data_IF_451953907413
#
_entry.id   IF_451953907413
#
_cell.length_a   1.000
_cell.length_b   1.000
_cell.length_c   1.000
_cell.angle_alpha   90.00
_cell.angle_beta   90.00
_cell.angle_gamma   90.00
#
_symmetry.space_group_name_H-M   'P 1'
#
loop_
_entity.id
_entity.type
_entity.pdbx_description
1 polymer ?
#
# COMPACT_ATOMS: atom_id res chain seq x y z
N UNK A 1 19.66 36.41 15.14
CA UNK A 1 18.15 36.78 14.49
C UNK A 1 17.62 35.80 14.51
N UNK A 2 16.89 35.76 15.16
CA UNK A 2 15.98 34.40 15.59
C UNK A 2 14.79 34.38 14.14
N UNK A 3 15.39 32.99 13.77
CA UNK A 3 14.54 32.59 12.34
C UNK A 3 12.58 32.45 12.78
N UNK A 4 11.82 33.59 12.81
CA UNK A 4 10.83 33.51 13.05
C UNK A 4 10.19 32.52 11.68
N UNK A 5 10.13 31.29 11.79
CA UNK A 5 9.05 30.42 10.90
C UNK A 5 7.75 30.85 10.97
N UNK A 6 7.27 31.03 10.32
CA UNK A 6 5.52 31.83 10.46
C UNK A 6 4.91 30.28 9.91
N UNK A 7 4.56 29.66 11.07
CA UNK A 7 3.82 28.63 10.95
C UNK A 7 2.87 28.62 9.77
N UNK A 8 2.81 27.67 9.01
CA UNK A 8 1.64 27.48 7.57
C UNK A 8 0.61 27.29 8.34
N UNK A 9 -0.73 28.48 8.74
CA UNK A 9 -1.87 28.22 8.95
C UNK A 9 -2.19 27.65 7.69
N UNK A 10 -3.05 26.28 7.56
CA UNK A 10 -3.50 25.94 6.66
C UNK A 10 -5.42 25.62 6.76
N UNK A 11 -5.75 26.24 5.78
CA UNK A 11 -7.50 25.88 5.92
C UNK A 11 -8.18 24.24 5.02
N UNK A 12 -8.44 23.55 6.52
CA UNK A 12 -8.52 22.17 6.25
C UNK A 12 -10.13 22.36 6.29
N UNK A 13 -10.76 21.26 5.24
CA UNK A 13 -12.16 21.58 5.66
C UNK A 13 -12.36 19.89 6.66
N UNK A 14 -12.88 19.86 7.39
CA UNK A 14 -12.63 19.13 8.11
C UNK A 14 -13.87 18.09 8.72
N UNK A 15 -15.16 18.19 7.61
CA UNK A 15 -15.97 17.67 6.94
C UNK A 15 -16.90 19.14 6.74
N UNK A 16 -17.91 18.83 5.64
CA UNK A 16 -18.43 19.81 5.24
C UNK A 16 -20.15 19.51 5.33
N UNK A 17 -20.51 20.16 5.90
CA UNK A 17 -22.04 20.41 6.13
C UNK A 17 -22.63 20.60 4.80
N UNK A 18 -24.28 19.87 4.84
CA UNK A 18 -25.05 20.69 3.49
C UNK A 18 -25.05 22.10 2.84
N UNK A 19 -24.98 22.89 4.18
CA UNK A 19 -24.87 24.27 3.95
C UNK A 19 -23.48 24.86 3.43
N UNK A 20 -22.20 24.38 3.51
CA UNK A 20 -21.10 24.32 2.94
C UNK A 20 -19.80 25.08 4.23
N UNK A 21 -20.94 25.38 4.83
CA UNK A 21 -20.21 26.90 5.71
C UNK A 21 -19.16 26.42 6.88
N UNK A 22 -18.87 25.08 7.49
CA UNK A 22 -18.19 25.05 8.32
C UNK A 22 -16.72 25.06 7.93
N UNK A 23 -16.19 25.90 8.13
CA UNK A 23 -14.59 26.14 8.12
C UNK A 23 -13.59 26.45 9.09
N UNK A 24 -13.10 26.09 9.12
CA UNK A 24 -12.29 26.24 10.61
C UNK A 24 -10.61 26.26 10.37
N UNK A 25 -10.04 27.36 10.43
CA UNK A 25 -8.73 27.60 10.31
C UNK A 25 -7.70 26.73 11.66
N UNK A 26 -7.33 25.31 10.70
CA UNK A 26 -6.87 24.61 11.64
C UNK A 26 -4.89 24.64 11.51
N UNK A 27 -4.46 23.93 12.44
CA UNK A 27 -2.81 23.92 12.82
C UNK A 27 -3.21 22.31 12.27
N UNK A 28 -2.24 22.54 11.24
CA UNK A 28 -1.31 21.05 10.77
C UNK A 28 0.25 21.11 11.00
N UNK A 29 0.94 20.24 11.81
CA UNK A 29 1.79 20.06 12.06
C UNK A 29 1.74 18.70 12.48
N UNK A 30 2.93 17.50 12.15
CA UNK A 30 3.35 16.31 12.20
C UNK A 30 2.17 15.54 11.57
N UNK A 31 2.12 15.65 10.18
CA UNK A 31 1.13 15.26 9.46
C UNK A 31 -0.86 14.78 10.42
N UNK A 32 -0.98 15.96 11.49
CA UNK A 32 -2.39 15.66 11.88
C UNK A 32 -2.10 17.30 12.49
N UNK A 33 -3.57 17.09 12.55
CA UNK A 33 -4.49 18.34 12.99
C UNK A 33 -4.68 18.80 13.93
N UNK A 34 -4.43 20.28 14.55
CA UNK A 34 -4.52 20.21 15.76
C UNK A 34 -5.67 21.56 16.12
N UNK A 35 -6.35 21.70 17.25
CA UNK A 35 -7.26 22.48 16.81
C UNK A 35 -7.59 22.51 18.75
N UNK A 36 -7.62 24.09 19.35
CA UNK A 36 -7.88 24.84 20.65
C UNK A 36 -8.74 23.84 21.06
N UNK A 37 -9.32 24.09 22.43
CA UNK A 37 -10.62 23.78 22.91
C UNK A 37 -11.61 24.53 22.01
N UNK A 38 -11.25 25.94 21.94
CA UNK A 38 -12.06 27.15 21.60
C UNK A 38 -13.01 26.62 20.10
N UNK A 39 -11.89 26.00 19.31
CA UNK A 39 -12.41 25.53 17.70
C UNK A 39 -12.95 24.25 18.11
N UNK A 40 -12.31 23.19 18.97
CA UNK A 40 -13.44 22.30 19.05
C UNK A 40 -15.23 22.83 19.45
N UNK A 41 -15.63 23.59 20.72
CA UNK A 41 -16.57 24.25 20.44
C UNK A 41 -16.97 24.48 19.49
N UNK A 42 -16.43 25.48 18.77
CA UNK A 42 -17.01 25.85 17.68
C UNK A 42 -17.42 24.79 16.46
N UNK A 43 -16.32 23.66 15.96
CA UNK A 43 -16.69 22.64 15.32
C UNK A 43 -17.84 22.08 15.60
N UNK A 44 -18.14 21.63 16.72
CA UNK A 44 -19.27 20.52 17.44
C UNK A 44 -20.06 21.54 18.07
N UNK A 45 -20.20 22.77 17.96
CA UNK A 45 -21.83 23.71 18.40
C UNK A 45 -21.84 23.31 20.40
N UNK A 46 -20.93 23.37 21.06
CA UNK A 46 -21.22 22.72 22.60
C UNK A 46 -20.74 23.74 22.94
N UNK A 47 -21.12 23.63 24.45
CA UNK A 47 -20.38 24.37 25.36
C UNK A 47 -18.52 23.89 25.40
N UNK A 48 -18.09 25.21 25.89
CA UNK A 48 -16.64 24.58 26.81
C UNK A 48 -16.55 23.84 28.07
N UNK A 49 -17.87 23.65 28.53
CA UNK A 49 -17.34 22.85 29.94
C UNK A 49 -18.11 20.66 29.34
N UNK A 50 -18.72 20.95 28.57
CA UNK A 50 -19.28 19.67 27.68
C UNK A 50 -17.97 19.02 26.98
N UNK A 51 -17.36 19.85 26.31
CA UNK A 51 -16.23 19.53 25.72
C UNK A 51 -14.98 18.97 26.72
N UNK A 52 -14.88 19.89 27.87
CA UNK A 52 -13.63 19.60 29.13
C UNK A 52 -14.04 18.38 29.87
N UNK A 53 -15.53 18.06 30.26
CA UNK A 53 -16.39 17.02 30.63
C UNK A 53 -15.50 15.76 29.56
N UNK A 54 -15.85 16.08 28.71
CA UNK A 54 -15.85 14.75 27.48
C UNK A 54 -14.24 14.06 27.25
N UNK A 55 -13.55 15.23 27.41
CA UNK A 55 -11.95 15.05 27.47
C UNK A 55 -11.69 14.25 29.05
N UNK A 56 -12.39 14.45 29.75
CA UNK A 56 -11.62 14.26 30.75
C UNK A 56 -11.96 12.31 31.10
N UNK A 57 -13.26 12.36 30.78
CA UNK A 57 -13.82 10.87 30.19
C UNK A 57 -13.28 10.10 29.55
N UNK A 58 -12.51 10.33 28.60
CA UNK A 58 -12.02 10.09 27.46
C UNK A 58 -10.61 9.45 27.68
N UNK A 59 -9.87 10.17 29.01
CA UNK A 59 -8.87 9.90 29.66
C UNK A 59 -8.87 8.91 30.70
N UNK A 60 -10.02 9.35 31.61
CA UNK A 60 -10.20 8.39 32.61
C UNK A 60 -10.69 6.97 32.26
N UNK A 61 -11.34 7.00 30.83
CA UNK A 61 -11.82 6.08 30.59
C UNK A 61 -10.61 4.74 29.50
N UNK A 62 -9.04 5.84 29.49
CA UNK A 62 -7.51 5.51 29.13
C UNK A 62 -8.21 4.99 27.38
N UNK A 63 -9.10 5.59 26.81
CA UNK A 63 -9.47 5.62 25.55
C UNK A 63 -8.06 6.41 24.08
N UNK A 64 -7.61 7.21 24.63
CA UNK A 64 -6.70 8.25 24.63
C UNK A 64 -5.31 8.04 25.72
N UNK A 65 -4.07 8.46 25.63
CA UNK A 65 -3.22 8.80 26.62
C UNK A 65 -2.96 10.20 26.11
N UNK A 66 -3.48 11.07 26.99
CA UNK A 66 -2.73 12.87 27.00
C UNK A 66 -1.59 12.96 26.14
N UNK A 67 -0.55 12.18 27.34
CA UNK A 67 1.25 12.65 26.35
C UNK A 67 0.84 13.02 25.04
N UNK A 68 -0.11 11.73 23.88
CA UNK A 68 -0.02 11.49 22.47
C UNK A 68 -0.67 12.34 21.95
N UNK A 69 -1.66 13.01 22.76
CA UNK A 69 -2.78 13.80 21.82
C UNK A 69 -3.03 15.36 22.41
N UNK A 70 -2.63 15.22 23.49
CA UNK A 70 -2.14 17.13 23.76
C UNK A 70 -0.96 17.56 23.97
N UNK A 71 -1.02 19.09 22.89
CA UNK A 71 0.30 19.50 22.99
C UNK A 71 -0.45 21.19 22.89
N UNK A 72 1.06 21.56 24.02
CA UNK A 72 1.06 23.42 24.37
C UNK A 72 1.74 24.33 22.94
N UNK A 73 1.34 25.10 22.20
CA UNK A 73 1.85 25.63 21.33
C UNK A 73 2.11 26.95 21.82
N UNK A 74 2.96 28.03 22.09
CA UNK A 74 3.12 29.35 21.94
C UNK A 74 2.48 29.94 20.89
N UNK A 75 1.85 30.75 21.36
CA UNK A 75 1.08 31.93 20.63
C UNK A 75 1.12 33.16 21.17
N UNK A 76 1.78 34.18 20.35
CA UNK A 76 1.70 35.60 20.63
C UNK A 76 0.11 36.38 21.03
N UNK A 77 -0.04 36.98 21.98
CA UNK A 77 -1.25 37.99 22.35
C UNK A 77 -1.22 39.47 21.49
N UNK A 78 -2.02 39.56 21.23
CA UNK A 78 -2.11 41.30 20.80
C UNK A 78 -1.73 42.00 21.67
N UNK A 79 -1.61 42.00 22.97
CA UNK A 79 -0.94 42.11 23.78
C UNK A 79 0.87 42.29 23.94
N UNK A 80 1.00 41.28 22.97
CA UNK A 80 2.62 40.68 22.75
C UNK A 80 3.13 40.28 23.51
N UNK A 81 1.89 39.15 24.20
CA UNK A 81 2.97 38.61 25.82
C UNK A 81 2.50 37.03 24.90
N UNK A 82 3.38 36.02 25.28
CA UNK A 82 3.54 34.48 24.68
C UNK A 82 2.81 33.94 25.68
N UNK A 83 1.66 33.30 25.14
CA UNK A 83 0.80 32.42 25.90
C UNK A 83 0.97 30.61 25.15
N UNK A 84 0.98 29.94 26.30
CA UNK A 84 0.70 28.44 25.95
C UNK A 84 -0.14 27.56 25.67
N UNK A 85 -0.88 27.86 25.07
CA UNK A 85 -2.13 27.49 23.99
C UNK A 85 -2.09 25.98 24.43
N UNK A 86 -3.17 25.16 25.04
CA UNK A 86 -3.24 23.47 24.89
C UNK A 86 -4.35 23.70 23.42
N UNK A 87 -3.81 23.02 22.40
CA UNK A 87 -4.65 22.42 21.32
C UNK A 87 -4.48 20.53 21.18
N UNK A 88 -5.17 19.79 20.61
CA UNK A 88 -5.67 18.62 20.66
C UNK A 88 -5.80 17.93 19.35
N UNK A 89 -5.07 16.79 19.12
CA UNK A 89 -4.74 16.11 17.91
C UNK A 89 -6.10 15.64 17.50
N UNK A 90 -6.13 15.33 16.05
CA UNK A 90 -7.11 14.00 15.11
C UNK A 90 -7.89 13.06 15.98
N UNK A 91 -6.85 12.53 17.17
CA UNK A 91 -7.41 11.38 17.58
C UNK A 91 -8.72 12.01 18.40
N UNK A 92 -8.12 12.89 19.41
CA UNK A 92 -9.31 13.64 20.56
C UNK A 92 -10.54 14.30 19.17
N UNK A 93 -10.02 14.87 18.17
CA UNK A 93 -11.26 15.36 17.58
C UNK A 93 -12.09 14.03 17.17
N UNK A 94 -11.58 13.18 16.62
CA UNK A 94 -12.79 11.92 16.36
C UNK A 94 -13.34 11.15 17.55
N UNK A 95 -12.64 11.52 18.39
CA UNK A 95 -13.18 11.11 19.83
C UNK A 95 -14.31 11.60 20.26
N UNK A 96 -14.45 13.04 20.38
CA UNK A 96 -15.24 14.06 20.80
C UNK A 96 -16.46 14.02 19.35
N UNK A 97 -16.06 13.94 18.54
CA UNK A 97 -17.10 13.83 17.48
C UNK A 97 -18.55 12.56 17.38
N UNK A 98 -17.72 11.08 18.27
CA UNK A 98 -18.83 10.38 18.83
C UNK A 98 -19.69 10.38 20.07
N UNK A 99 -19.03 11.43 21.19
CA UNK A 99 -19.65 11.37 22.48
C UNK A 99 -20.48 12.70 22.33
N UNK A 100 -19.89 14.18 21.60
CA UNK A 100 -20.76 15.03 21.49
C UNK A 100 -22.30 14.78 21.48
N UNK A 101 -23.07 15.67 21.65
CA UNK A 101 -24.18 15.37 21.23
C UNK A 101 -24.84 16.50 20.91
N UNK A 102 -24.89 17.04 19.19
CA UNK A 102 -24.81 17.88 18.52
C UNK A 102 -25.51 17.52 17.11
N UNK A 103 -25.99 18.73 16.37
CA UNK A 103 -26.52 18.05 14.94
C UNK A 103 -25.39 18.12 13.91
N UNK A 104 -24.06 18.69 14.51
CA UNK A 104 -22.84 18.39 13.74
C UNK A 104 -22.22 17.28 13.90
N UNK A 105 -22.17 16.46 15.45
CA UNK A 105 -21.39 15.87 15.78
C UNK A 105 -22.31 14.36 15.04
N UNK A 106 -23.62 14.33 14.98
CA UNK A 106 -24.32 13.85 14.18
C UNK A 106 -24.20 13.00 12.83
N UNK A 107 -23.71 14.76 11.75
CA UNK A 107 -23.23 14.78 10.79
C UNK A 107 -22.13 14.41 10.84
N UNK A 108 -20.71 14.41 10.98
CA UNK A 108 -19.75 13.74 11.44
C UNK A 108 -20.02 12.47 11.37
N UNK A 109 -20.27 12.11 12.09
CA UNK A 109 -21.07 10.18 12.10
C UNK A 109 -21.19 10.01 10.85
N UNK A 110 -22.29 10.70 10.52
CA UNK A 110 -23.13 9.92 8.99
C UNK A 110 -21.27 9.56 7.89
N UNK A 111 -20.88 10.79 8.07
CA UNK A 111 -19.74 11.00 6.82
C UNK A 111 -18.66 9.91 7.32
N UNK A 112 -18.11 9.88 8.72
CA UNK A 112 -16.86 8.89 8.76
C UNK A 112 -17.93 7.33 8.61
N UNK A 113 -19.27 7.39 8.69
CA UNK A 113 -19.39 5.55 9.07
C UNK A 113 -19.63 5.44 6.86
N UNK A 114 -20.12 6.48 6.48
CA UNK A 114 -19.73 5.92 4.69
C UNK A 114 -18.75 6.00 4.55
N UNK A 115 -17.73 6.63 4.90
CA UNK A 115 -16.06 6.58 4.41
C UNK A 115 -15.65 5.68 4.78
N UNK A 116 -16.28 4.86 6.10
CA UNK A 116 -15.95 3.83 6.56
C UNK A 116 -16.68 2.25 5.49
N UNK A 117 -17.87 2.66 5.64
CA UNK A 117 -18.44 1.59 4.62
C UNK A 117 -18.04 1.26 3.53
N UNK A 118 -17.62 2.95 3.04
CA UNK A 118 -16.93 2.75 0.98
C UNK A 118 -15.93 1.84 1.15
N UNK A 119 -14.75 1.56 2.15
CA UNK A 119 -13.37 1.62 2.59
C UNK A 119 -14.10 -0.07 2.55
N UNK A 120 -14.84 0.13 3.48
CA UNK A 120 -15.34 -2.01 3.64
C UNK A 120 -15.30 -2.62 2.63
N UNK A 121 -16.29 -1.98 1.52
CA UNK A 121 -16.83 -2.67 0.40
C UNK A 121 -16.01 -2.46 -1.09
N UNK A 122 -15.31 -1.73 -0.96
CA UNK A 122 -14.82 -0.79 -2.06
C UNK A 122 -12.90 -1.18 -2.11
N UNK A 123 -12.45 -1.16 -0.66
CA UNK A 123 -11.06 -1.57 -0.19
C UNK A 123 -10.47 0.00 -0.66
N UNK A 124 -11.59 1.10 -1.00
CA UNK A 124 -10.47 2.60 -0.87
C UNK A 124 -11.40 3.41 -0.43
N UNK A 125 -10.78 4.90 -0.18
CA UNK A 125 -12.01 5.43 0.13
C UNK A 125 -10.68 7.00 -0.51
N UNK A 126 -11.67 7.93 -0.99
CA UNK A 126 -11.20 8.82 -1.92
C UNK A 126 -11.99 10.14 -2.26
N UNK A 127 -11.19 11.12 -1.81
CA UNK A 127 -11.38 12.45 -1.88
C UNK A 127 -11.36 13.47 -3.46
N UNK A 128 -11.99 12.99 -4.47
CA UNK A 128 -12.09 13.24 -5.76
C UNK A 128 -11.72 14.67 -5.79
N UNK A 129 -12.39 15.26 -5.11
CA UNK A 129 -12.06 17.15 -5.81
C UNK A 129 -11.06 17.50 -4.86
N UNK A 130 -10.98 16.92 -3.90
CA UNK A 130 -9.87 17.41 -3.25
C UNK A 130 -8.22 17.45 -4.22
N UNK A 131 -8.03 16.22 -4.26
CA UNK A 131 -6.83 15.43 -5.09
C UNK A 131 -6.85 16.05 -6.68
N UNK A 132 -8.46 16.36 -7.42
CA UNK A 132 -8.02 17.14 -8.28
C UNK A 132 -7.91 18.92 -8.27
N UNK A 133 -8.15 19.42 -7.42
CA UNK A 133 -8.26 21.28 -6.93
C UNK A 133 -7.02 21.09 -6.50
N UNK A 134 -6.40 20.43 -5.46
CA UNK A 134 -5.16 20.79 -4.06
C UNK A 134 -3.85 19.98 -5.40
N UNK A 135 -4.08 19.38 -6.34
CA UNK A 135 -2.99 18.63 -6.56
C UNK A 135 -2.53 17.28 -6.00
N UNK A 136 -2.87 16.98 -5.08
CA UNK A 136 -2.86 16.08 -3.84
C UNK A 136 -1.25 15.65 -3.42
N UNK A 137 -0.28 16.85 -3.69
CA UNK A 137 0.96 16.83 -3.66
C UNK A 137 1.68 15.50 -3.70
N UNK A 138 2.37 15.04 -2.90
CA UNK A 138 3.55 13.85 -2.85
C UNK A 138 2.54 12.62 -2.47
N UNK A 139 1.37 12.72 -2.26
CA UNK A 139 0.14 11.57 -1.67
C UNK A 139 -0.58 11.32 -2.95
N UNK A 140 -0.02 12.42 -3.89
CA UNK A 140 -1.03 11.77 -5.28
C UNK A 140 -0.30 10.55 -5.72
N UNK A 141 1.21 10.84 -6.13
CA UNK A 141 2.00 9.90 -6.35
C UNK A 141 2.79 8.75 -6.21
N UNK A 142 2.23 8.72 -4.45
CA UNK A 142 2.39 7.84 -3.59
C UNK A 142 1.15 6.67 -3.69
N UNK A 143 -0.01 7.49 -4.12
CA UNK A 143 -1.28 6.71 -4.75
C UNK A 143 -1.27 6.28 -5.93
N UNK A 144 -0.57 6.86 -7.08
CA UNK A 144 -0.65 6.25 -8.56
C UNK A 144 0.51 5.82 -7.85
N UNK A 145 1.23 5.20 -7.51
CA UNK A 145 2.34 3.79 -7.97
C UNK A 145 2.08 2.76 -7.20
N UNK A 146 1.02 3.09 -6.02
CA UNK A 146 0.54 1.78 -5.35
C UNK A 146 -0.58 1.49 -6.21
N UNK A 147 -1.04 1.90 -6.63
CA UNK A 147 -2.90 1.54 -8.12
C UNK A 147 -1.75 0.95 -9.15
N UNK A 148 -0.37 1.20 -9.63
CA UNK A 148 0.06 0.69 -10.43
C UNK A 148 0.93 -0.74 -9.80
N UNK A 149 1.55 -0.67 -8.45
CA UNK A 149 1.45 -1.74 -7.93
C UNK A 149 0.81 -2.75 -7.86
N UNK A 150 -0.26 -2.59 -7.35
CA UNK A 150 -1.55 -3.11 -7.51
C UNK A 150 -1.68 -4.22 -8.81
N UNK A 151 -2.03 -2.99 -9.76
CA UNK A 151 -2.33 -3.45 -11.66
C UNK A 151 -0.88 -4.71 -11.66
N UNK A 152 0.34 -4.42 -11.45
CA UNK A 152 1.14 -4.91 -11.96
C UNK A 152 1.48 -6.61 -11.09
N UNK A 153 1.01 -6.45 -9.84
CA UNK A 153 0.38 -7.82 -9.38
C UNK A 153 -0.01 -8.85 -10.02
N UNK A 154 1.12 -9.90 -10.22
CA UNK A 154 0.57 -10.86 -11.36
C UNK A 154 -0.78 -11.70 -10.89
N UNK A 155 -1.06 -11.96 -10.42
CA UNK A 155 -2.54 -11.95 -9.90
C UNK A 155 -3.51 -11.42 -10.77
N UNK A 156 -3.49 -9.58 -10.90
CA UNK A 156 -4.41 -8.64 -11.01
C UNK A 156 -4.05 -8.29 -12.30
N UNK A 157 -2.63 -8.90 -12.77
CA UNK A 157 -2.37 -8.63 -14.55
C UNK A 157 -3.01 -10.04 -15.02
N UNK A 158 -3.07 -10.72 -14.82
CA UNK A 158 -3.60 -11.99 -15.20
C UNK A 158 -4.83 -11.73 -15.38
N UNK A 159 -5.54 -11.50 -14.46
CA UNK A 159 -7.04 -10.91 -14.89
C UNK A 159 -7.16 -10.24 -15.73
N UNK A 160 -6.68 -8.98 -15.20
CA UNK A 160 -6.74 -7.93 -16.44
C UNK A 160 -6.50 -8.15 -18.48
N UNK A 161 -5.29 -8.92 -18.14
CA UNK A 161 -4.61 -9.30 -19.43
C UNK A 161 -6.00 -10.59 -19.60
N UNK A 162 -6.59 -11.85 -19.38
CA UNK A 162 -8.03 -12.19 -19.37
C UNK A 162 -9.04 -11.29 -19.70
N UNK A 163 -9.42 -10.66 -19.03
CA UNK A 163 -10.77 -9.83 -19.39
C UNK A 163 -10.28 -9.04 -20.58
N UNK A 164 -9.29 -8.56 -20.91
CA UNK A 164 -8.82 -7.50 -22.12
C UNK A 164 -8.98 -8.81 -23.31
N UNK A 165 -7.87 -9.41 -23.31
CA UNK A 165 -7.86 -10.64 -24.54
C UNK A 165 -9.35 -11.30 -24.67
N UNK A 166 -9.82 -11.78 -23.60
CA UNK A 166 -11.54 -11.95 -24.20
C UNK A 166 -12.16 -11.18 -24.69
N UNK A 167 -11.83 -10.31 -25.36
CA UNK A 167 -12.32 -9.32 -26.59
C UNK A 167 -11.86 -9.44 -27.67
N UNK A 168 -10.55 -9.83 -27.89
CA UNK A 168 -9.92 -10.71 -28.86
C UNK A 168 -10.67 -11.72 -29.34
N UNK A 169 -10.86 -11.46 -31.07
CA UNK A 169 -11.74 -12.03 -32.08
C UNK A 169 -11.41 -13.66 -31.71
N UNK A 170 -10.04 -14.23 -31.69
CA UNK A 170 -9.46 -15.51 -31.44
C UNK A 170 -9.65 -16.14 -30.41
N UNK A 171 -9.85 -15.49 -29.16
CA UNK A 171 -9.48 -15.70 -27.69
C UNK A 171 -9.89 -16.71 -27.91
N UNK A 172 -9.56 -18.30 -27.07
CA UNK A 172 -9.83 -19.13 -26.44
C UNK A 172 -9.45 -19.33 -24.94
N UNK A 173 -9.57 -19.16 -24.21
CA UNK A 173 -9.26 -19.66 -23.10
C UNK A 173 -8.75 -21.03 -22.61
N UNK A 174 -8.95 -22.11 -23.07
CA UNK A 174 -8.62 -23.42 -23.01
C UNK A 174 -7.99 -23.58 -23.95
N UNK A 175 -7.45 -22.62 -24.81
CA UNK A 175 -6.63 -22.91 -26.14
C UNK A 175 -4.63 -23.21 -26.08
N UNK A 176 -3.81 -24.28 -26.12
CA UNK A 176 -2.68 -23.92 -26.03
C UNK A 176 -2.11 -22.44 -26.45
N UNK A 177 -2.75 -21.91 -27.52
CA UNK A 177 -1.93 -20.89 -27.92
C UNK A 177 -2.38 -19.69 -27.13
N UNK A 178 -3.32 -19.84 -26.10
CA UNK A 178 -3.55 -18.41 -25.27
C UNK A 178 -2.51 -18.81 -24.04
N UNK A 179 -2.42 -20.24 -23.19
CA UNK A 179 -1.42 -20.34 -22.62
C UNK A 179 0.24 -19.67 -23.36
N UNK A 180 0.53 -20.09 -24.14
CA UNK A 180 1.58 -19.82 -24.64
C UNK A 180 2.06 -18.20 -24.94
N UNK A 181 1.01 -17.37 -25.70
CA UNK A 181 0.81 -16.58 -25.75
C UNK A 181 0.85 -15.50 -24.11
N UNK A 182 0.40 -15.80 -23.16
CA UNK A 182 0.32 -15.15 -21.93
C UNK A 182 1.71 -15.52 -21.21
N UNK A 183 2.20 -16.51 -21.21
CA UNK A 183 3.96 -16.78 -20.64
C UNK A 183 4.91 -15.75 -22.15
N UNK A 184 4.46 -15.11 -22.94
CA UNK A 184 5.64 -14.46 -24.16
C UNK A 184 5.24 -13.11 -23.57
N UNK A 185 3.78 -13.01 -23.39
CA UNK A 185 3.54 -10.89 -22.78
C UNK A 185 4.24 -11.38 -21.24
N UNK A 186 4.40 -12.03 -20.12
CA UNK A 186 4.86 -11.92 -19.75
C UNK A 186 6.53 -11.90 -19.42
N UNK A 187 7.17 -12.83 -19.87
CA UNK A 187 8.46 -12.99 -20.27
C UNK A 187 9.42 -11.52 -20.99
N UNK A 188 8.19 -10.92 -22.15
CA UNK A 188 8.88 -10.14 -22.72
C UNK A 188 8.72 -8.47 -21.35
N UNK A 189 8.00 -8.36 -20.84
CA UNK A 189 7.64 -7.35 -19.75
C UNK A 189 8.84 -7.80 -18.24
N UNK A 190 9.13 -8.66 -17.93
CA UNK A 190 10.04 -8.82 -17.32
C UNK A 190 11.60 -8.33 -17.99
N UNK A 191 11.68 -8.98 -19.19
CA UNK A 191 13.20 -8.81 -19.95
C UNK A 191 13.23 -7.09 -20.28
N UNK A 192 12.14 -6.53 -20.37
CA UNK A 192 12.35 -5.20 -21.02
C UNK A 192 12.45 -4.31 -19.43
N UNK A 193 11.87 -4.74 -18.39
CA UNK A 193 12.17 -3.97 -17.15
C UNK A 193 13.95 -4.15 -16.55
N UNK A 194 14.04 -6.00 -16.69
CA UNK A 194 15.35 -6.27 -15.90
C UNK A 194 16.38 -7.00 -16.75
N UNK A 195 16.00 -6.92 -17.97
CA UNK A 195 17.30 -7.86 -18.82
C UNK A 195 16.91 -9.44 -18.63
N UNK A 196 15.73 -10.23 -17.79
CA UNK A 196 15.62 -11.38 -17.56
C UNK A 196 14.12 -11.62 -18.04
N UNK A 197 14.01 -12.73 -18.26
CA UNK A 197 12.85 -13.72 -18.24
C UNK A 197 12.36 -14.04 -16.56
N UNK A 198 10.83 -14.38 -16.32
CA UNK A 198 10.64 -14.28 -15.35
C UNK A 198 11.53 -15.45 -14.40
N UNK A 199 11.85 -16.66 -15.38
CA UNK A 199 12.19 -17.60 -15.08
C UNK A 199 13.83 -17.67 -14.46
N UNK A 200 14.29 -17.36 -15.54
CA UNK A 200 15.99 -16.55 -15.42
C UNK A 200 15.71 -15.91 -14.12
N UNK A 201 15.36 -14.48 -13.61
CA UNK A 201 15.55 -14.00 -12.37
C UNK A 201 14.90 -14.70 -11.22
N UNK A 202 14.41 -15.91 -11.17
CA UNK A 202 14.01 -16.49 -10.16
C UNK A 202 14.55 -17.69 -9.92
N UNK A 203 15.51 -18.25 -11.11
CA UNK A 203 16.86 -18.92 -11.20
C UNK A 203 18.10 -18.21 -10.82
N UNK A 204 17.94 -16.68 -11.45
CA UNK A 204 19.15 -16.09 -10.85
C UNK A 204 19.80 -15.70 -9.63
N UNK A 205 18.56 -15.08 -8.74
CA UNK A 205 18.60 -14.76 -7.63
C UNK A 205 18.06 -15.50 -6.47
N UNK A 206 17.10 -16.44 -6.96
CA UNK A 206 16.94 -16.90 -5.22
C UNK A 206 18.31 -18.02 -4.71
N UNK A 207 18.77 -17.38 -3.62
CA UNK A 207 19.70 -18.10 -2.90
C UNK A 207 19.48 -17.55 -1.31
N UNK A 208 19.96 -18.97 -0.83
CA UNK A 208 19.85 -19.05 0.94
C UNK A 208 20.74 -18.42 1.66
N UNK A 209 22.18 -17.96 1.45
CA UNK A 209 23.04 -17.47 2.16
C UNK A 209 22.64 -16.01 1.57
N UNK A 210 21.77 -15.48 1.26
CA UNK A 210 21.40 -14.11 1.32
C UNK A 210 19.87 -13.77 2.38
N UNK A 211 20.14 -12.35 2.65
CA UNK A 211 18.75 -12.38 3.35
C UNK A 211 17.85 -12.35 2.84
N UNK A 212 16.75 -13.17 3.24
CA UNK A 212 15.35 -13.51 2.66
C UNK A 212 15.30 -14.11 1.15
N UNK A 213 16.58 -15.26 1.36
CA UNK A 213 16.55 -16.03 0.35
C UNK A 213 16.86 -14.65 -1.04
N UNK A 214 17.53 -13.56 -1.18
CA UNK A 214 17.38 -12.62 -1.91
C UNK A 214 15.59 -12.16 -2.11
N UNK A 215 15.01 -12.26 -2.15
CA UNK A 215 13.25 -11.84 -1.80
C UNK A 215 13.74 -10.58 -1.44
N UNK A 216 13.24 -9.16 -2.34
CA UNK A 216 12.86 -7.88 -2.14
C UNK A 216 11.79 -7.57 -1.33
N UNK A 217 10.15 -8.06 -1.88
CA UNK A 217 9.26 -7.90 -1.95
C UNK A 217 8.43 -9.41 -1.18
N UNK A 218 7.67 -9.03 0.10
CA UNK A 218 7.07 -10.80 0.17
C UNK A 218 5.85 -10.26 1.06
N UNK A 219 4.95 -10.82 1.87
CA UNK A 219 4.17 -10.18 3.09
C UNK A 219 4.62 -11.74 3.98
N UNK A 220 4.56 -10.37 5.17
CA UNK A 220 4.70 -11.20 6.49
C UNK A 220 6.33 -11.30 7.10
N UNK A 221 6.56 -12.14 7.89
CA UNK A 221 7.98 -11.37 8.96
C UNK A 221 9.17 -12.84 8.01
N UNK A 222 8.29 -13.93 7.16
CA UNK A 222 9.25 -14.54 6.22
C UNK A 222 8.71 -15.28 5.62
N UNK A 223 9.64 -15.16 3.93
CA UNK A 223 9.40 -15.56 2.74
C UNK A 223 8.53 -17.77 2.86
N UNK A 224 7.39 -17.36 2.32
CA UNK A 224 6.50 -18.70 1.78
C UNK A 224 7.76 -19.41 0.88
N UNK A 225 7.16 -20.99 0.39
CA UNK A 225 7.53 -21.28 -0.45
C UNK A 225 6.55 -20.86 -2.00
N UNK A 226 5.58 -19.81 -1.38
CA UNK A 226 4.73 -19.36 -2.71
C UNK A 226 5.50 -18.37 -3.33
N UNK A 227 6.06 -17.58 -2.66
CA UNK A 227 6.97 -16.31 -2.48
C UNK A 227 8.17 -16.56 -3.82
N UNK A 228 9.03 -17.81 -3.45
CA UNK A 228 10.34 -17.89 -4.42
C UNK A 228 9.47 -18.19 -5.52
N UNK A 229 8.54 -18.44 -6.14
CA UNK A 229 7.56 -18.84 -6.98
C UNK A 229 7.28 -17.72 -8.15
N UNK A 230 7.69 -16.39 -7.09
CA UNK A 230 7.65 -15.21 -8.39
C UNK A 230 8.43 -14.56 -8.53
N UNK A 231 8.74 -13.90 -9.50
CA UNK A 231 9.66 -13.18 -9.87
C UNK A 231 10.00 -11.68 -9.36
N UNK A 232 8.68 -11.23 -9.50
CA UNK A 232 8.15 -9.71 -9.05
C UNK A 232 9.13 -9.47 -7.55
N UNK A 233 8.83 -10.90 -6.65
CA UNK A 233 9.66 -10.81 -5.29
C UNK A 233 10.91 -10.58 -5.33
N UNK A 234 11.50 -10.88 -6.59
CA UNK A 234 13.11 -10.63 -6.38
C UNK A 234 13.49 -9.18 -7.28
N UNK A 235 12.67 -8.47 -7.65
CA UNK A 235 13.04 -7.46 -7.89
C UNK A 235 13.26 -6.02 -7.03
N UNK A 236 14.63 -5.29 -7.44
CA UNK A 236 14.47 -4.02 -6.33
C UNK A 236 13.37 -2.96 -7.24
N UNK A 237 13.81 -1.76 -5.95
CA UNK A 237 12.50 -0.94 -6.63
C UNK A 237 12.65 0.09 -8.04
N UNK A 238 13.50 0.10 -8.30
CA UNK A 238 14.00 0.60 -9.73
C UNK A 238 13.12 -0.59 -10.63
N UNK A 239 13.26 -1.45 -10.79
CA UNK A 239 13.18 -2.78 -11.40
C UNK A 239 11.82 -2.74 -11.30
N UNK A 240 10.87 -2.85 -10.20
CA UNK A 240 9.45 -2.93 -9.98
C UNK A 240 8.82 -2.01 -10.50
N UNK A 241 9.26 -0.28 -9.97
CA UNK A 241 8.68 0.60 -11.24
C UNK A 241 8.68 0.53 -12.50
N UNK A 242 10.24 0.43 -12.69
CA UNK A 242 10.07 -0.22 -14.43
C UNK A 242 8.77 -0.98 -15.35
N UNK A 243 8.97 -1.88 -14.40
CA UNK A 243 7.76 -3.00 -14.87
C UNK A 243 6.29 -2.77 -15.16
N UNK A 244 6.07 -1.96 -13.49
CA UNK A 244 5.18 -1.47 -12.92
C UNK A 244 4.65 -0.40 -13.84
N UNK A 245 5.21 0.42 -14.38
CA UNK A 245 4.74 1.30 -15.46
C UNK A 245 4.21 0.94 -17.22
N UNK A 246 5.47 -0.26 -17.50
CA UNK A 246 5.55 -0.52 -18.89
C UNK A 246 3.74 -1.54 -18.60
N UNK A 247 3.95 -2.03 -17.92
CA UNK A 247 2.53 -2.72 -17.70
C UNK A 247 1.54 -2.13 -17.51
N UNK A 248 1.16 -0.89 -16.81
CA UNK A 248 0.08 0.32 -16.80
C UNK A 248 -0.01 0.87 -18.20
N UNK A 249 1.18 1.44 -19.43
CA UNK A 249 1.14 1.79 -20.54
C UNK A 249 0.68 1.05 -21.79
N UNK A 250 1.07 -0.60 -21.48
CA UNK A 250 0.60 -1.56 -22.03
C UNK A 250 -0.86 -1.80 -22.32
N UNK A 251 -1.41 -1.47 -21.03
CA UNK A 251 -3.14 -2.16 -20.42
C UNK A 251 -3.84 -1.09 -21.38
N UNK A 252 -3.12 0.49 -20.50
CA UNK A 252 -4.00 1.66 -20.89
C UNK A 252 -4.11 1.97 -22.73
N UNK A 253 -3.40 1.15 -23.35
CA UNK A 253 -3.39 1.18 -24.86
C UNK A 253 -4.16 0.07 -25.45
N UNK A 254 -4.38 -0.78 -24.62
CA UNK A 254 -5.32 -2.18 -25.11
C UNK A 254 -6.72 -1.80 -24.60
N UNK A 255 -7.16 -1.32 -23.68
CA UNK A 255 -8.29 -0.27 -23.45
C UNK A 255 -8.66 0.44 -24.33
N UNK A 256 -8.09 1.47 -25.07
CA UNK A 256 -7.96 2.35 -25.73
C UNK A 256 -9.05 1.58 -27.05
N UNK A 257 -8.22 0.33 -27.27
CA UNK A 257 -8.17 -0.07 -28.62
C UNK A 257 -10.00 -1.01 -28.47
N UNK A 258 -10.15 -1.49 -27.24
CA UNK A 258 -11.31 -2.10 -26.83
C UNK A 258 -12.46 -0.86 -26.58
N UNK A 259 -11.99 -0.08 -26.01
CA UNK A 259 -13.24 1.20 -26.13
C UNK A 259 -13.92 1.57 -27.87
N UNK A 260 -12.93 1.82 -28.27
CA UNK A 260 -12.75 2.20 -30.16
C UNK A 260 -13.13 1.44 -30.82
N UNK A 261 -13.89 0.33 -30.35
CA UNK A 261 -14.73 -0.97 -31.21
C UNK A 261 -13.36 -1.33 -31.99
N UNK A 262 -12.49 -1.72 -32.03
CA UNK A 262 -11.45 -1.96 -33.25
C UNK A 262 -11.19 -3.47 -33.15
N UNK A 263 -11.66 -4.57 -33.90
CA UNK A 263 -11.60 -5.72 -33.48
C UNK A 263 -10.01 -5.84 -33.64
N UNK A 264 -9.36 -6.81 -32.40
CA UNK A 264 -7.99 -7.03 -32.42
C UNK A 264 -8.05 -8.83 -32.06
N UNK A 265 -6.86 -8.79 -32.91
CA UNK A 265 -6.12 -10.68 -32.66
C UNK A 265 -5.45 -10.43 -31.65
N UNK A 266 -5.45 -11.65 -30.60
CA UNK A 266 -4.20 -11.96 -30.12
C UNK A 266 -2.55 -11.95 -30.33
N UNK A 267 -2.14 -11.60 -31.59
CA UNK A 267 -1.27 -11.07 -32.63
C UNK A 267 -1.07 -9.60 -32.05
N UNK A 268 -1.92 -8.89 -32.15
CA UNK A 268 -1.76 -7.51 -32.32
C UNK A 268 -1.36 -7.33 -31.39
N UNK A 269 -1.68 -7.44 -30.02
CA UNK A 269 -1.43 -7.26 -29.02
C UNK A 269 0.49 -7.44 -28.57
N UNK A 270 0.69 -8.52 -28.89
CA UNK A 270 2.31 -8.56 -28.92
C UNK A 270 2.93 -7.67 -29.95
N UNK A 271 2.15 -7.51 -31.39
CA UNK A 271 2.99 -6.61 -31.92
C UNK A 271 3.13 -5.27 -31.01
N UNK A 272 2.06 -4.71 -30.68
CA UNK A 272 1.75 -3.67 -29.57
C UNK A 272 2.61 -3.19 -28.90
N UNK A 273 2.69 -4.35 -27.93
CA UNK A 273 3.45 -4.63 -26.79
C UNK A 273 4.88 -4.84 -27.30
N UNK A 274 5.52 -5.10 -28.43
CA UNK A 274 6.71 -5.18 -28.98
C UNK A 274 7.28 -3.57 -29.78
N UNK A 275 5.99 -2.91 -30.34
CA UNK A 275 6.12 -1.61 -30.23
C UNK A 275 6.30 -0.45 -29.15
N UNK A 276 5.65 -0.39 -27.70
CA UNK A 276 5.76 0.38 -27.00
C UNK A 276 7.23 0.42 -26.33
N UNK A 277 7.68 -1.47 -26.15
CA UNK A 277 8.98 -1.49 -25.75
C UNK A 277 10.08 -1.03 -26.56
N UNK A 278 10.10 -1.00 -27.88
CA UNK A 278 10.89 -0.21 -28.94
C UNK A 278 11.11 1.04 -28.47
N UNK A 279 9.94 1.64 -28.52
CA UNK A 279 9.81 3.34 -28.39
C UNK A 279 9.99 3.80 -26.86
N UNK A 280 9.90 2.76 -26.19
CA UNK A 280 10.50 3.35 -24.99
C UNK A 280 12.62 2.82 -25.13
N UNK A 281 12.84 2.34 -25.54
CA UNK A 281 14.43 2.25 -25.66
C UNK A 281 14.49 0.85 -25.22
N UNK A 282 13.82 -0.01 -24.86
CA UNK A 282 14.11 -1.29 -24.45
C UNK A 282 14.35 -2.59 -24.82
N UNK A 283 15.06 -3.14 -24.48
CA UNK A 283 15.66 -4.48 -25.30
C UNK A 283 14.52 -5.43 -25.09
N UNK A 284 14.25 -5.87 -26.88
CA UNK A 284 12.95 -7.00 -26.84
C UNK A 284 13.81 -8.48 -26.76
N UNK A 285 13.18 -9.21 -25.85
CA UNK A 285 12.93 -10.60 -25.90
C UNK A 285 13.65 -11.37 -27.05
N UNK A 286 14.72 -11.57 -27.29
CA UNK A 286 14.47 -12.73 -28.72
C UNK A 286 14.58 -14.35 -28.33
N UNK A 287 13.51 -14.98 -28.67
CA UNK A 287 13.66 -16.36 -28.53
C UNK A 287 12.60 -16.52 -27.06
N UNK A 288 12.70 -17.85 -25.82
CA UNK A 288 11.98 -17.98 -24.56
C UNK A 288 12.64 -17.87 -24.08
N UNK A 289 14.25 -17.11 -23.59
CA UNK A 289 15.43 -17.37 -22.72
C UNK A 289 15.88 -19.06 -22.32
N UNK A 290 16.50 -18.85 -21.68
CA UNK A 290 17.78 -19.78 -21.20
C UNK A 290 17.01 -21.08 -20.38
N UNK A 291 16.41 -20.76 -19.27
CA UNK A 291 15.76 -20.87 -18.43
C UNK A 291 14.59 -21.44 -18.19
N UNK A 292 14.01 -22.63 -17.45
CA UNK A 292 12.50 -23.24 -17.85
C UNK A 292 11.93 -22.59 -16.88
N UNK A 293 10.89 -22.64 -16.68
CA UNK A 293 9.85 -22.15 -15.48
C UNK A 293 10.15 -23.51 -14.28
N UNK A 294 10.68 -24.82 -15.22
CA UNK A 294 10.40 -26.19 -13.40
C UNK A 294 12.09 -26.05 -13.44
N UNK A 295 12.67 -25.56 -14.05
CA UNK A 295 14.24 -25.19 -13.55
C UNK A 295 14.42 -23.74 -12.24
N UNK A 296 13.67 -23.44 -12.55
CA UNK A 296 13.59 -21.73 -11.71
C UNK A 296 13.24 -22.33 -10.31
N UNK A 297 11.80 -23.07 -10.35
CA UNK A 297 11.16 -23.95 -9.49
C UNK A 297 12.15 -24.89 -8.75
N UNK A 298 12.49 -25.57 -8.99
CA UNK A 298 13.54 -26.72 -8.81
C UNK A 298 14.90 -26.16 -7.91
N UNK A 299 15.53 -25.12 -8.74
CA UNK A 299 16.36 -24.50 -7.83
C UNK A 299 15.84 -23.42 -6.89
N UNK A 300 15.16 -22.53 -7.06
CA UNK A 300 14.15 -21.91 -5.79
C UNK A 300 14.16 -22.62 -4.71
N UNK A 301 13.10 -23.68 -4.60
CA UNK A 301 13.06 -24.86 -3.79
C UNK A 301 13.74 -25.38 -3.12
N UNK A 302 15.30 -25.81 -3.89
CA UNK A 302 16.39 -26.76 -3.17
C UNK A 302 16.77 -25.22 -2.25
N UNK A 303 17.13 -23.80 -2.88
CA UNK A 303 17.51 -22.82 -1.71
C UNK A 303 16.75 -22.77 -0.56
N UNK A 304 15.38 -22.85 -0.84
CA UNK A 304 14.04 -22.60 0.39
C UNK A 304 14.43 -23.53 1.44
N UNK A 305 14.98 -24.80 1.03
CA UNK A 305 14.82 -25.95 2.33
C UNK A 305 16.26 -25.81 2.85
N UNK A 306 16.84 -24.83 2.09
CA UNK A 306 18.26 -24.72 2.89
C UNK A 306 18.42 -23.61 3.67
N UNK A 307 17.79 -22.28 3.05
CA UNK A 307 17.41 -21.19 3.92
C UNK A 307 16.50 -21.74 5.47
N UNK A 308 15.37 -22.59 5.13
CA UNK A 308 14.99 -22.67 6.72
C UNK A 308 15.36 -23.89 7.66
N UNK A 309 16.40 -23.97 6.82
CA UNK A 309 17.51 -25.55 7.96
C UNK A 309 18.68 -23.95 8.56
N UNK A 310 18.47 -23.02 8.11
CA UNK A 310 19.58 -22.01 8.79
C UNK A 310 18.75 -20.98 9.38
N UNK A 311 17.77 -20.37 9.18
CA UNK A 311 16.73 -19.37 9.65
C UNK A 311 15.78 -20.09 10.00
N UNK A 312 15.62 -20.88 11.45
CA UNK A 312 14.56 -21.56 12.27
C UNK A 312 14.11 -20.38 12.55
N UNK A 313 12.26 -20.44 12.61
CA UNK A 313 11.29 -19.69 12.86
C UNK A 313 11.36 -19.39 14.40
N UNK A 314 11.59 -18.44 15.87
CA UNK A 314 11.04 -18.68 16.80
C UNK A 314 10.09 -19.80 17.39
N UNK A 315 8.90 -20.23 16.74
CA UNK A 315 8.21 -21.21 17.02
C UNK A 315 9.01 -22.57 17.07
N UNK A 316 9.89 -22.49 15.52
CA UNK A 316 10.53 -23.83 15.45
C UNK A 316 12.27 -24.03 16.63
N UNK A 317 12.66 -22.67 16.76
CA UNK A 317 13.69 -22.89 17.83
C UNK A 317 13.18 -23.20 19.29
N UNK A 318 12.03 -22.99 19.73
CA UNK A 318 11.18 -23.53 20.82
C UNK A 318 10.84 -24.60 21.13
N UNK A 319 10.51 -25.36 19.59
CA UNK A 319 10.14 -26.48 19.29
C UNK A 319 11.25 -27.32 19.62
N UNK A 320 12.63 -27.22 18.86
CA UNK A 320 13.76 -27.66 18.77
C UNK A 320 14.34 -27.96 20.24
N UNK A 321 14.26 -26.78 20.92
CA UNK A 321 14.53 -26.61 22.42
C UNK A 321 13.86 -27.57 23.07
N UNK A 322 12.94 -27.86 23.19
CA UNK A 322 11.43 -28.32 23.57
C UNK A 322 12.28 -30.27 23.73
N UNK A 323 12.42 -30.54 22.14
CA UNK A 323 12.71 -31.90 22.21
C UNK A 323 14.08 -32.22 22.69
N UNK A 324 15.53 -30.98 22.61
CA UNK A 324 16.69 -31.11 22.73
C UNK A 324 16.33 -31.21 24.46
N UNK A 325 15.20 -30.89 25.55
CA UNK A 325 15.10 -31.19 26.70
C UNK A 325 14.74 -32.25 27.06
N UNK A 326 13.90 -32.76 26.28
CA UNK A 326 13.05 -34.17 26.26
C UNK A 326 14.22 -35.29 26.14
N UNK A 327 15.06 -35.65 25.28
CA UNK A 327 16.45 -36.04 24.81
C UNK A 327 17.29 -36.38 26.14
N UNK A 328 17.30 -34.98 26.77
CA UNK A 328 18.24 -34.64 27.70
C UNK A 328 17.64 -35.63 28.82
N UNK A 329 16.35 -35.64 29.21
CA UNK A 329 15.46 -35.83 30.54
C UNK A 329 14.97 -37.59 30.44
N UNK A 330 15.10 -38.05 28.72
CA UNK A 330 15.11 -39.05 28.81
C UNK A 330 16.85 -39.92 29.00
N UNK A 331 17.74 -39.70 28.31
CA UNK A 331 19.27 -39.33 28.63
C UNK A 331 19.85 -39.75 30.49
N UNK A 332 18.88 -38.57 31.03
CA UNK A 332 19.27 -39.02 32.39
C UNK A 332 18.63 -40.46 33.39
N UNK A 333 17.17 -40.44 32.71
CA UNK A 333 16.21 -41.72 33.15
C UNK A 333 16.68 -42.73 32.58
N UNK A 334 17.94 -43.16 31.93
CA UNK A 334 18.54 -44.68 31.78
C UNK A 334 19.74 -44.59 31.92
N UNK A 335 20.39 -43.78 33.00
CA UNK A 335 21.30 -43.45 33.77
C UNK A 335 20.96 -43.77 35.32
N UNK A 336 19.93 -44.28 36.09
CA UNK A 336 19.51 -44.05 36.64
C UNK A 336 19.40 -45.71 37.39
#
# INVERSE_FOLDING_TARGET
MEDNKKEARSEIIIYQTEDGNTRIDVKFQDETVWLTQAQLCELYQTSKSNISEHIRHIFEEGELDEISVVRKFRTTGADGKNYNITHYNLDMIISLGYRVKSLIATQFRRWATERLKEYMIKGFTMDDERLKNLGGGNYWKELLDRIRDIRSSEKVMYRQVLDLYATSVDYNPKSSESIAFFKMVQNKLHYAAHGHTAAEVIYERANAEQPFMGLKNFSGDFPTLKDIGIAKNYLNEEELKILNNIVSGYFDFAEIQAMRHHPMYMSDYVEHLDNILKTTGEKLLQGAGKISHAQAIEKSTAEYRKYQVQNLSPVEEEYLESIKNLHSTAKKNVKN
#
